data_IF_358745813071
#
_entry.id   IF_358745813071
#
_cell.length_a   1.000
_cell.length_b   1.000
_cell.length_c   1.000
_cell.angle_alpha   90.00
_cell.angle_beta   90.00
_cell.angle_gamma   90.00
#
_symmetry.space_group_name_H-M   'P 1'
#
loop_
_entity.id
_entity.type
_entity.pdbx_description
1 polymer ?
#
# COMPACT_ATOMS: atom_id res chain seq x y z
N UNK A 1 -48.79 38.90 5.17
CA UNK A 1 -47.08 38.55 5.29
C UNK A 1 -47.20 36.97 5.72
N UNK A 2 -46.52 36.26 5.18
CA UNK A 2 -45.58 34.70 5.52
C UNK A 2 -45.00 34.62 4.23
N UNK A 3 -43.35 34.27 4.53
CA UNK A 3 -42.77 34.02 3.45
C UNK A 3 -41.99 32.47 3.12
N UNK A 4 -42.69 32.36 1.60
CA UNK A 4 -42.19 30.88 1.32
C UNK A 4 -40.60 30.85 1.31
N UNK A 5 -40.09 29.55 1.50
CA UNK A 5 -38.93 29.17 0.67
C UNK A 5 -38.94 27.90 -0.06
N UNK A 6 -39.03 28.19 -1.50
CA UNK A 6 -38.58 27.44 -2.59
C UNK A 6 -37.55 26.59 -2.55
N UNK A 7 -37.33 25.26 -2.93
CA UNK A 7 -36.15 24.64 -3.59
C UNK A 7 -35.05 24.14 -2.84
N UNK A 8 -34.54 23.39 -2.58
CA UNK A 8 -33.53 22.41 -2.87
C UNK A 8 -33.70 20.95 -3.14
N UNK A 9 -33.67 20.47 -4.20
CA UNK A 9 -34.23 18.27 -3.99
C UNK A 9 -32.38 18.64 -3.96
N UNK A 10 -31.76 18.12 -3.08
CA UNK A 10 -30.53 17.32 -3.10
C UNK A 10 -30.17 16.43 -4.05
N UNK A 11 -30.24 16.56 -5.34
CA UNK A 11 -29.60 15.74 -5.94
C UNK A 11 -28.02 15.36 -5.73
N UNK A 12 -27.90 13.91 -5.18
CA UNK A 12 -26.37 13.65 -5.02
C UNK A 12 -26.22 12.64 -4.79
N UNK A 13 -26.60 11.57 -4.32
CA UNK A 13 -26.67 10.03 -4.50
C UNK A 13 -25.43 9.95 -5.52
N UNK A 14 -24.07 10.09 -5.64
CA UNK A 14 -22.99 10.18 -6.18
C UNK A 14 -23.04 8.44 -6.26
N UNK A 15 -23.44 7.56 -7.29
CA UNK A 15 -23.19 6.49 -7.01
C UNK A 15 -21.63 6.39 -7.30
N UNK A 16 -21.05 6.13 -6.37
CA UNK A 16 -19.77 5.41 -5.92
C UNK A 16 -19.72 3.85 -6.27
N UNK A 17 -20.39 3.56 -7.37
CA UNK A 17 -20.36 2.02 -8.03
C UNK A 17 -19.67 2.18 -9.50
N UNK A 18 -18.59 1.48 -9.71
CA UNK A 18 -17.63 1.41 -10.78
C UNK A 18 -16.62 2.53 -11.41
N UNK A 19 -15.45 1.98 -9.81
CA UNK A 19 -14.48 2.06 -9.98
C UNK A 19 -13.24 0.94 -9.21
N UNK A 20 -14.26 0.13 -9.04
CA UNK A 20 -13.39 -1.12 -8.77
C UNK A 20 -12.87 -2.32 -9.84
N UNK A 21 -12.18 -1.66 -10.75
CA UNK A 21 -12.23 -2.80 -12.06
C UNK A 21 -10.84 -2.33 -12.74
N UNK A 22 -9.83 -2.82 -11.84
CA UNK A 22 -8.80 -3.27 -12.65
C UNK A 22 -7.64 -3.19 -11.39
N UNK A 23 -8.01 -4.09 -10.41
CA UNK A 23 -6.81 -3.70 -9.46
C UNK A 23 -5.94 -5.19 -10.05
N UNK A 24 -4.69 -5.26 -10.96
CA UNK A 24 -3.97 -6.24 -11.43
C UNK A 24 -3.85 -7.17 -9.86
N UNK A 25 -4.33 -8.54 -10.19
CA UNK A 25 -3.71 -9.54 -8.87
C UNK A 25 -2.70 -9.60 -8.90
N UNK A 26 -1.67 -8.85 -7.57
CA UNK A 26 -0.56 -8.93 -7.33
C UNK A 26 -0.36 -10.45 -6.76
N UNK A 27 0.39 -11.15 -7.35
CA UNK A 27 0.42 -12.80 -7.61
C UNK A 27 1.77 -12.68 -6.58
N UNK A 28 2.35 -13.77 -5.83
CA UNK A 28 3.65 -13.49 -5.10
C UNK A 28 4.47 -14.42 -5.77
N UNK A 29 5.49 -14.23 -5.32
CA UNK A 29 6.74 -14.92 -7.03
C UNK A 29 6.98 -16.29 -6.55
N UNK A 30 6.91 -17.31 -7.16
CA UNK A 30 7.10 -18.58 -6.88
C UNK A 30 6.11 -19.22 -6.14
N UNK A 31 5.11 -19.52 -6.52
CA UNK A 31 3.73 -19.60 -5.17
C UNK A 31 2.16 -19.63 -5.99
N UNK A 32 2.16 -18.74 -6.84
CA UNK A 32 0.92 -18.67 -7.27
C UNK A 32 -0.28 -18.14 -6.66
N UNK A 33 -0.06 -17.86 -5.78
CA UNK A 33 -1.23 -16.77 -4.78
C UNK A 33 -0.85 -15.32 -4.62
N UNK A 34 -1.84 -14.83 -4.33
CA UNK A 34 -2.13 -13.59 -4.11
C UNK A 34 -1.72 -13.09 -2.55
N UNK A 35 -1.59 -11.83 -1.93
CA UNK A 35 -1.23 -11.52 -0.93
C UNK A 35 -2.59 -11.65 0.13
N UNK A 36 -3.64 -11.80 -0.15
CA UNK A 36 -4.79 -12.64 0.91
C UNK A 36 -5.13 -13.34 0.72
N UNK A 37 -4.83 -14.35 -0.20
CA UNK A 37 -4.57 -15.77 -0.01
C UNK A 37 -3.33 -16.42 0.69
N UNK A 38 -2.61 -15.55 0.61
CA UNK A 38 -0.98 -16.10 1.54
C UNK A 38 -1.60 -15.46 2.48
N UNK A 39 -2.20 -14.46 2.92
CA UNK A 39 -2.68 -14.40 4.64
C UNK A 39 -4.01 -15.25 5.13
N UNK A 40 -4.49 -15.48 4.08
CA UNK A 40 -5.52 -16.79 4.72
C UNK A 40 -4.86 -18.03 4.57
N UNK A 41 -4.24 -18.24 3.81
CA UNK A 41 -3.58 -19.53 4.11
C UNK A 41 -2.25 -19.66 5.61
N UNK A 42 -2.06 -18.75 5.82
CA UNK A 42 -1.46 -18.37 7.37
C UNK A 42 -1.73 -18.90 8.44
N UNK A 43 -3.04 -18.21 8.34
CA UNK A 43 -4.26 -18.61 9.45
C UNK A 43 -4.27 -19.92 10.08
N UNK A 44 -4.12 -20.98 8.67
CA UNK A 44 -4.14 -22.77 9.12
C UNK A 44 -3.01 -23.20 8.67
N UNK A 45 -1.98 -22.40 8.78
CA UNK A 45 -0.35 -23.66 8.09
C UNK A 45 0.44 -24.02 9.91
N UNK A 46 1.08 -24.59 9.28
CA UNK A 46 2.21 -25.09 10.27
C UNK A 46 2.78 -23.82 10.97
N UNK A 47 3.58 -23.49 11.74
CA UNK A 47 4.44 -22.47 11.98
C UNK A 47 5.34 -22.17 11.19
N UNK A 48 6.03 -23.34 10.59
CA UNK A 48 6.98 -23.38 10.06
C UNK A 48 6.52 -22.57 8.07
N UNK A 49 5.55 -23.16 7.63
CA UNK A 49 4.87 -22.75 6.56
C UNK A 49 4.71 -21.21 6.49
N UNK A 50 3.96 -21.06 7.61
CA UNK A 50 3.09 -19.79 8.18
C UNK A 50 4.67 -18.68 8.06
N UNK A 51 5.59 -19.20 8.89
CA UNK A 51 6.87 -18.09 8.74
C UNK A 51 7.31 -17.82 7.06
N UNK A 52 7.39 -19.13 6.60
CA UNK A 52 7.82 -18.67 4.89
C UNK A 52 6.68 -17.80 4.43
N UNK A 53 5.21 -18.21 4.34
CA UNK A 53 4.59 -17.25 3.60
C UNK A 53 4.67 -16.02 4.72
N UNK A 54 5.00 -15.97 5.43
CA UNK A 54 4.82 -14.46 5.63
C UNK A 54 6.29 -13.57 5.61
N UNK A 55 7.41 -14.38 5.25
CA UNK A 55 9.41 -13.83 4.79
C UNK A 55 8.46 -13.66 2.77
N UNK A 56 7.65 -14.64 2.19
CA UNK A 56 7.44 -14.67 0.94
C UNK A 56 6.58 -12.92 0.87
N UNK A 57 5.40 -12.77 1.83
CA UNK A 57 4.95 -11.00 2.02
C UNK A 57 5.58 -10.05 2.17
N UNK A 58 6.51 -10.44 3.34
CA UNK A 58 7.76 -9.34 3.60
C UNK A 58 8.94 -9.12 2.75
N UNK A 59 9.45 -9.76 1.76
CA UNK A 59 10.03 -9.64 0.69
C UNK A 59 9.69 -8.81 -0.80
N UNK A 60 8.00 -9.18 -0.85
CA UNK A 60 7.28 -8.12 -2.34
C UNK A 60 6.76 -7.43 -1.86
N UNK A 61 6.96 -6.65 -3.35
CA UNK A 61 6.67 -5.19 -2.85
C UNK A 61 4.94 -4.88 -3.09
N UNK A 62 4.58 -4.41 -2.14
CA UNK A 62 3.17 -4.02 -2.58
C UNK A 62 2.91 -3.47 -3.92
N UNK A 63 1.69 -3.80 -4.65
CA UNK A 63 0.87 -2.95 -6.40
C UNK A 63 -0.30 -2.55 -5.88
N UNK A 64 -1.09 -2.79 -4.74
CA UNK A 64 -2.34 -2.63 -4.60
C UNK A 64 -2.49 -1.57 -3.01
N UNK A 65 -3.40 -1.28 -3.19
CA UNK A 65 -3.75 -1.03 -1.65
C UNK A 65 -4.00 -2.41 -0.84
N UNK A 66 -4.49 -3.14 -0.86
CA UNK A 66 -4.83 -4.34 -0.37
C UNK A 66 -3.61 -5.05 -0.06
N UNK A 67 -2.94 -5.29 -0.94
CA UNK A 67 -1.15 -5.71 -0.47
C UNK A 67 -0.98 -5.27 0.51
N UNK A 68 -0.70 -3.70 0.46
CA UNK A 68 -0.21 -3.13 1.23
C UNK A 68 -1.06 -2.93 2.77
N UNK A 69 -2.57 -3.13 2.78
CA UNK A 69 -2.82 -3.58 3.92
C UNK A 69 -2.69 -4.72 4.92
N UNK A 70 -2.74 -5.81 4.04
CA UNK A 70 -2.03 -7.47 3.99
C UNK A 70 -0.35 -7.42 4.68
N UNK A 71 0.13 -6.76 4.28
CA UNK A 71 1.81 -6.70 4.43
C UNK A 71 1.84 -5.88 6.16
N UNK A 72 0.78 -4.67 6.23
CA UNK A 72 0.86 -4.06 7.49
C UNK A 72 0.29 -4.58 8.50
N UNK A 73 -1.12 -5.59 8.26
CA UNK A 73 -1.10 -6.87 9.29
C UNK A 73 -0.32 -7.28 9.98
N UNK A 74 0.44 -8.16 8.50
CA UNK A 74 1.32 -9.20 9.03
C UNK A 74 2.53 -8.50 10.20
N UNK A 75 3.02 -7.87 9.32
CA UNK A 75 4.09 -6.86 10.21
C UNK A 75 3.43 -6.34 11.88
N UNK A 76 2.64 -6.10 11.68
CA UNK A 76 1.75 -5.68 13.43
C UNK A 76 1.34 -7.28 14.39
N UNK A 77 1.80 -8.37 13.39
CA UNK A 77 1.17 -9.71 13.97
C UNK A 77 2.59 -9.96 14.88
N UNK A 78 2.21 -11.65 15.58
CA UNK A 78 3.44 -12.10 16.24
C UNK A 78 4.36 -12.63 15.08
N UNK A 79 3.86 -13.26 13.79
CA UNK A 79 4.75 -13.70 13.49
C UNK A 79 5.68 -12.47 12.54
N UNK A 80 5.36 -11.57 11.90
CA UNK A 80 5.85 -9.82 11.88
C UNK A 80 6.96 -9.69 12.73
N UNK A 81 6.14 -9.57 14.27
CA UNK A 81 7.61 -9.36 15.22
C UNK A 81 8.08 -10.70 15.67
N UNK A 82 8.00 -11.92 15.36
CA UNK A 82 8.96 -13.18 15.93
C UNK A 82 9.79 -13.15 15.02
N UNK A 83 9.65 -12.66 13.49
CA UNK A 83 10.31 -13.04 12.15
C UNK A 83 10.77 -12.04 11.68
N UNK A 84 11.17 -10.85 12.70
CA UNK A 84 11.76 -9.53 11.90
C UNK A 84 12.75 -9.24 12.86
N UNK A 85 14.25 -10.16 11.78
CA UNK A 85 15.37 -9.07 12.07
C UNK A 85 15.17 -8.16 11.23
N UNK A 86 15.91 -7.34 12.69
CA UNK A 86 15.72 -5.61 11.96
C UNK A 86 15.45 -4.93 10.58
N UNK A 87 16.14 -5.59 9.63
CA UNK A 87 15.93 -5.31 8.19
C UNK A 87 14.58 -5.64 7.57
N UNK A 88 14.25 -6.66 7.74
CA UNK A 88 13.38 -7.26 6.98
C UNK A 88 12.09 -6.56 7.16
N UNK A 89 12.02 -5.89 8.25
CA UNK A 89 10.80 -5.29 9.23
C UNK A 89 11.24 -3.53 8.41
N UNK A 90 12.00 -3.46 8.52
CA UNK A 90 12.27 -1.86 8.01
C UNK A 90 12.32 -1.83 6.63
N UNK A 91 13.00 -2.85 5.85
CA UNK A 91 12.41 -2.90 4.44
C UNK A 91 10.75 -2.95 4.13
N UNK A 92 10.46 -3.70 4.88
CA UNK A 92 8.52 -4.45 4.23
C UNK A 92 7.92 -2.63 4.40
N UNK A 93 8.35 -2.05 5.67
CA UNK A 93 7.97 -0.73 6.14
C UNK A 93 8.24 0.47 5.26
N UNK A 94 9.17 0.21 4.42
CA UNK A 94 9.50 1.26 3.19
C UNK A 94 9.22 1.30 2.18
N UNK A 95 8.78 -0.24 2.11
CA UNK A 95 8.30 -0.21 0.70
C UNK A 95 6.16 0.03 1.27
N UNK A 96 5.92 -0.33 2.27
CA UNK A 96 4.54 -0.18 2.24
C UNK A 96 4.37 1.70 2.17
N UNK A 97 5.24 2.17 2.83
CA UNK A 97 5.17 3.90 2.59
C UNK A 97 5.30 4.56 1.16
N UNK A 98 6.40 3.79 0.35
CA UNK A 98 6.94 4.03 -0.61
C UNK A 98 5.84 3.92 -1.42
N UNK A 99 4.93 2.71 -2.00
CA UNK A 99 3.97 3.10 -2.34
C UNK A 99 2.62 3.21 -1.85
N UNK A 100 2.43 4.06 -0.91
CA UNK A 100 1.50 4.86 -0.24
C UNK A 100 1.81 6.15 -0.49
N UNK A 101 3.13 6.89 -0.81
CA UNK A 101 3.34 7.89 -1.13
C UNK A 101 2.87 8.30 -2.51
N UNK A 102 3.57 7.22 -3.32
CA UNK A 102 4.01 7.10 -4.97
C UNK A 102 2.19 7.31 -5.33
N UNK A 103 1.54 6.10 -4.61
CA UNK A 103 -0.09 5.98 -5.04
C UNK A 103 -0.74 7.20 -4.63
N UNK A 104 -0.38 7.79 -3.62
CA UNK A 104 -1.46 9.34 -3.77
C UNK A 104 -0.41 10.72 -4.02
N UNK A 105 0.89 10.57 -4.63
CA UNK A 105 1.55 11.33 -5.59
C UNK A 105 0.41 11.93 -6.90
N UNK A 106 0.18 12.78 -6.88
CA UNK A 106 -0.66 13.37 -8.20
C UNK A 106 1.19 13.45 -8.74
N UNK A 107 0.78 13.45 -10.43
CA UNK A 107 2.09 13.35 -11.10
C UNK A 107 3.07 14.74 -11.06
N UNK A 108 2.36 15.86 -10.52
CA UNK A 108 2.36 16.56 -10.82
C UNK A 108 4.04 17.19 -9.13
N UNK A 109 3.85 16.40 -8.38
CA UNK A 109 4.18 16.58 -6.87
C UNK A 109 6.09 15.55 -7.07
N UNK A 110 6.17 14.53 -7.67
CA UNK A 110 6.76 13.77 -7.68
C UNK A 110 8.13 14.36 -9.07
N UNK A 111 7.51 15.50 -10.03
CA UNK A 111 7.98 15.95 -10.59
C UNK A 111 8.49 17.16 -10.14
N UNK A 112 8.15 17.91 -9.32
CA UNK A 112 9.16 18.88 -8.69
C UNK A 112 9.55 18.98 -7.78
N UNK A 113 9.60 17.48 -6.52
CA UNK A 113 10.58 16.98 -5.78
C UNK A 113 11.20 16.82 -6.43
N UNK A 114 11.12 16.04 -7.49
CA UNK A 114 12.29 15.13 -8.58
C UNK A 114 13.37 16.39 -8.87
N UNK A 115 12.77 17.62 -9.14
CA UNK A 115 13.75 18.40 -9.72
C UNK A 115 14.46 19.10 -8.56
N UNK A 116 13.61 19.58 -7.31
CA UNK A 116 13.84 20.06 -6.45
C UNK A 116 15.44 19.40 -5.57
N UNK A 117 15.16 18.06 -5.94
CA UNK A 117 16.68 17.52 -4.94
C UNK A 117 17.69 17.39 -6.17
N UNK A 118 17.52 17.37 -7.92
CA UNK A 118 18.19 17.95 -8.64
C UNK A 118 19.18 19.06 -8.92
N UNK A 119 17.93 20.05 -7.97
CA UNK A 119 18.60 21.47 -8.15
C UNK A 119 19.60 21.50 -6.68
N UNK A 120 18.96 20.95 -5.80
CA UNK A 120 19.87 21.07 -4.66
C UNK A 120 20.91 19.63 -4.36
N UNK A 121 21.57 18.86 -5.16
CA UNK A 121 22.49 18.44 -5.59
C UNK A 121 23.72 19.04 -5.94
N UNK A 122 22.85 19.88 -7.38
CA UNK A 122 23.30 20.28 -8.58
C UNK A 122 24.52 21.60 -7.11
N UNK A 123 23.84 22.86 -6.41
CA UNK A 123 24.40 23.54 -5.64
C UNK A 123 25.36 22.91 -4.50
N UNK A 124 25.44 21.78 -4.22
CA UNK A 124 26.13 21.22 -2.99
C UNK A 124 27.79 20.29 -4.08
N UNK A 125 27.64 20.70 -5.35
CA UNK A 125 28.92 20.01 -5.62
C UNK A 125 29.94 21.11 -6.50
N UNK A 126 29.77 22.55 -6.08
CA UNK A 126 30.73 23.51 -6.85
C UNK A 126 31.17 24.58 -5.48
N UNK A 127 31.52 23.95 -4.15
CA UNK A 127 32.37 24.51 -3.54
C UNK A 127 33.50 23.40 -3.23
#
# INVERSE_FOLDING_TARGET
MKIDPEDTPIAGERKCADAVEQAGTSVLPGIDLTFSEAERQIESASPDDAAELAMLIHATAPKTHGDAIVKLRLLTSDLGIAGSESETFTNSVEQILGFMISSQAHPAIISETLAAQRSRASRFSST
#
